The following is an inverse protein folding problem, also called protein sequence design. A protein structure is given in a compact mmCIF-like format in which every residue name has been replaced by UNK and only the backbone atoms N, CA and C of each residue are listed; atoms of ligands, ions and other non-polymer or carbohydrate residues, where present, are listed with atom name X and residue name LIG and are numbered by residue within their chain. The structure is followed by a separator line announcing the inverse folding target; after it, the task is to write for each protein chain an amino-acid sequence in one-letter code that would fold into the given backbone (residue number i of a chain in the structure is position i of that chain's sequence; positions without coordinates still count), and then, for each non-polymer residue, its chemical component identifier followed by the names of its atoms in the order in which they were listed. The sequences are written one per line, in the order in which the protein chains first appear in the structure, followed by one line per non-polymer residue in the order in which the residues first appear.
data_IF_016525631605
#
_entry.id   IF_016525631605
#
_cell.length_a   1.000
_cell.length_b   1.000
_cell.length_c   1.000
_cell.angle_alpha   90.00
_cell.angle_beta   90.00
_cell.angle_gamma   90.00
#
_symmetry.space_group_name_H-M   'P 1'
#
loop_
_entity.id
_entity.type
_entity.pdbx_description
1 polymer ?
#
# COMPACT_ATOMS: atom_id res chain seq x y z
N UNK A 1 -2.73 -15.44 24.24
CA UNK A 1 -1.61 -15.32 23.22
C UNK A 1 -1.87 -13.78 22.92
N UNK A 2 -1.16 -12.66 23.35
CA UNK A 2 -1.29 -11.69 23.00
C UNK A 2 -1.04 -11.06 21.69
N UNK A 3 -1.93 -10.71 20.75
CA UNK A 3 -2.01 -10.72 19.56
C UNK A 3 -1.43 -9.22 19.64
N UNK A 4 0.25 -9.50 18.76
CA UNK A 4 0.83 -8.07 18.83
C UNK A 4 0.57 -7.44 17.57
N UNK A 5 -0.10 -5.80 18.04
CA UNK A 5 -0.74 -4.59 17.18
C UNK A 5 0.03 -4.75 15.73
N UNK A 6 -0.52 -4.76 14.69
CA UNK A 6 0.40 -4.64 14.29
C UNK A 6 0.51 -3.03 13.80
N UNK A 7 1.24 -2.67 13.60
CA UNK A 7 1.62 -1.14 13.49
C UNK A 7 0.66 -0.29 12.49
N UNK A 8 0.26 0.48 13.02
CA UNK A 8 -0.40 1.73 11.69
C UNK A 8 0.22 1.29 10.47
N UNK A 9 -0.47 1.63 9.44
CA UNK A 9 0.43 1.89 7.98
C UNK A 9 1.44 3.22 8.23
N UNK A 10 2.30 3.37 7.97
CA UNK A 10 3.00 4.62 7.73
C UNK A 10 2.96 4.96 6.76
N UNK A 11 3.79 6.11 6.34
CA UNK A 11 3.72 7.07 5.16
C UNK A 11 3.68 6.48 3.89
N UNK A 12 4.71 5.60 4.08
CA UNK A 12 5.04 4.38 3.09
C UNK A 12 4.44 3.85 2.10
N UNK A 13 3.88 3.55 3.01
CA UNK A 13 2.20 2.41 2.97
C UNK A 13 0.84 3.13 2.27
N UNK A 14 1.10 4.47 2.96
CA UNK A 14 -0.36 5.43 2.49
C UNK A 14 0.18 6.01 1.09
N UNK A 15 1.47 6.10 0.76
CA UNK A 15 1.43 6.71 -0.78
C UNK A 15 1.38 5.44 -1.71
N UNK A 16 2.27 4.20 -1.61
CA UNK A 16 1.86 2.86 -2.11
C UNK A 16 0.23 3.08 -2.29
N UNK A 17 -0.69 3.45 -1.11
CA UNK A 17 -1.94 2.92 -1.51
C UNK A 17 -2.78 3.95 -2.51
N UNK A 18 -1.98 5.41 -2.40
CA UNK A 18 -2.83 6.22 -3.41
C UNK A 18 -2.30 6.31 -4.36
N UNK A 19 -1.14 5.78 -4.94
CA UNK A 19 -0.34 5.12 -6.64
C UNK A 19 -1.47 4.03 -7.17
N UNK A 20 -1.29 2.90 -5.88
CA UNK A 20 -2.97 2.09 -6.60
C UNK A 20 -4.14 2.81 -7.22
N UNK A 21 -4.38 3.44 -5.96
CA UNK A 21 -5.67 4.18 -6.27
C UNK A 21 -5.84 5.48 -7.54
N UNK A 22 -4.92 5.63 -7.54
CA UNK A 22 -4.75 6.99 -8.86
C UNK A 22 -4.64 5.74 -10.40
N UNK A 23 -3.97 4.12 -10.21
CA UNK A 23 -3.91 3.71 -11.32
C UNK A 23 -4.98 3.67 -11.66
N UNK A 24 -5.85 2.95 -10.35
CA UNK A 24 -7.05 2.02 -10.95
C UNK A 24 -8.30 3.26 -11.66
N UNK A 25 -8.07 4.51 -10.75
CA UNK A 25 -9.07 5.59 -11.38
C UNK A 25 -8.50 6.10 -12.95
N UNK A 26 -7.28 5.82 -13.13
CA UNK A 26 -7.10 6.17 -14.57
C UNK A 26 -6.98 5.25 -15.64
N UNK A 27 -7.24 3.77 -15.17
CA UNK A 27 -7.81 2.81 -16.12
C UNK A 27 -9.43 2.38 -15.89
N UNK A 28 -9.96 2.94 -15.08
CA UNK A 28 -11.38 2.97 -14.72
C UNK A 28 -11.83 1.77 -14.31
N UNK A 29 -10.32 1.08 -13.17
CA UNK A 29 -10.63 -0.43 -13.11
C UNK A 29 -11.52 0.01 -11.57
N UNK A 30 -12.75 -0.75 -11.50
CA UNK A 30 -13.39 -1.31 -10.35
C UNK A 30 -12.50 -1.91 -9.11
N UNK A 31 -13.00 -1.52 -7.88
CA UNK A 31 -12.39 -2.19 -6.71
C UNK A 31 -12.72 -3.45 -6.68
N UNK A 32 -13.90 -4.22 -7.05
CA UNK A 32 -14.35 -5.70 -7.18
C UNK A 32 -13.84 -6.13 -8.39
N UNK A 33 -13.24 -5.71 -9.19
CA UNK A 33 -12.56 -6.26 -10.63
C UNK A 33 -10.98 -6.84 -9.92
N UNK A 34 -10.52 -5.57 -8.87
CA UNK A 34 -9.07 -5.55 -8.78
C UNK A 34 -9.20 -6.84 -7.28
N UNK A 35 -10.22 -7.10 -6.76
CA UNK A 35 -10.17 -7.79 -5.61
C UNK A 35 -10.36 -9.15 -6.09
N UNK A 36 -11.21 -9.41 -6.95
CA UNK A 36 -11.26 -10.86 -7.97
C UNK A 36 -10.15 -10.85 -8.57
N UNK A 37 -9.57 -10.55 -9.00
CA UNK A 37 -8.09 -10.31 -9.99
C UNK A 37 -6.74 -11.09 -9.01
N UNK A 38 -7.23 -10.29 -7.82
CA UNK A 38 -6.09 -10.43 -6.77
C UNK A 38 -6.22 -11.34 -5.46
N UNK A 39 -7.51 -11.72 -5.49
CA UNK A 39 -8.17 -12.96 -4.66
C UNK A 39 -8.19 -12.13 -3.26
N UNK A 40 -7.74 -10.76 -3.04
CA UNK A 40 -8.05 -9.91 -1.83
C UNK A 40 -9.36 -9.99 -1.63
N UNK A 41 -10.11 -9.74 -0.47
CA UNK A 41 -11.39 -9.66 -0.51
C UNK A 41 -11.48 -7.85 -0.46
N UNK A 42 -12.80 -7.80 -0.73
CA UNK A 42 -13.10 -6.63 -1.20
C UNK A 42 -13.19 -5.27 0.22
N UNK A 43 -13.42 -5.76 1.17
CA UNK A 43 -13.02 -5.28 2.44
C UNK A 43 -11.94 -4.83 2.42
N UNK A 44 -11.05 -6.01 2.52
CA UNK A 44 -9.66 -6.18 3.01
C UNK A 44 -8.74 -4.90 1.70
N UNK A 45 -9.23 -5.19 0.76
CA UNK A 45 -9.08 -4.53 -0.37
C UNK A 45 -9.10 -2.92 -0.18
N UNK A 46 -10.22 -2.52 0.10
CA UNK A 46 -10.98 -1.00 0.66
C UNK A 46 -9.78 -0.40 2.02
N UNK A 47 -9.73 -1.12 3.20
CA UNK A 47 -8.80 -1.09 3.58
C UNK A 47 -7.40 -0.46 3.35
N UNK A 48 -6.75 -1.46 2.42
CA UNK A 48 -5.64 -0.94 1.71
C UNK A 48 -5.72 0.00 0.46
N UNK A 49 -6.17 -0.10 -0.41
CA UNK A 49 -6.30 1.51 -0.86
C UNK A 49 -6.69 2.57 -0.13
N UNK A 50 -7.69 3.09 0.86
CA UNK A 50 -7.59 3.63 1.56
C UNK A 50 -6.36 4.13 2.99
N UNK A 51 -5.52 3.30 3.17
CA UNK A 51 -3.88 3.02 3.78
C UNK A 51 -4.05 2.68 4.85
N UNK A 52 -5.73 2.38 5.28
CA UNK A 52 -5.57 2.09 6.83
C UNK A 52 -5.29 0.51 7.29
N UNK A 53 -4.85 -0.68 6.07
CA UNK A 53 -3.99 -1.48 6.50
C UNK A 53 -2.95 -2.09 5.79
N UNK A 54 -1.65 -2.32 6.61
CA UNK A 54 -0.83 -3.07 6.07
C UNK A 54 -0.79 -3.99 5.04
N UNK A 55 0.15 -3.95 3.44
CA UNK A 55 -0.28 -4.20 2.37
C UNK A 55 1.01 -5.55 2.90
N UNK A 56 1.03 -6.92 2.93
CA UNK A 56 2.67 -7.83 2.54
C UNK A 56 2.91 -7.41 0.96
N UNK A 57 4.00 -7.70 1.11
CA UNK A 57 5.09 -8.16 -0.26
C UNK A 57 4.14 -8.85 -1.30
N UNK A 58 3.96 -10.06 -0.93
CA UNK A 58 2.58 -10.92 -1.73
C UNK A 58 1.65 -10.03 -2.41
N UNK A 59 0.97 -9.59 -1.64
CA UNK A 59 -0.66 -8.52 -1.71
C UNK A 59 0.28 -7.57 -2.82
N UNK A 60 1.03 -6.67 -2.49
CA UNK A 60 1.71 -5.58 -3.06
C UNK A 60 1.91 -6.36 -4.70
N UNK A 61 2.62 -7.21 -4.36
CA UNK A 61 2.95 -7.32 -5.66
C UNK A 61 2.37 -8.46 -6.93
N UNK A 62 1.06 -8.96 -6.51
CA UNK A 62 -0.12 -9.03 -7.29
C UNK A 62 -0.63 -7.76 -7.50
N UNK A 63 -1.22 -7.49 -6.68
CA UNK A 63 -1.71 -5.78 -7.24
C UNK A 63 -0.77 -4.90 -8.28
N UNK A 64 0.50 -5.01 -8.21
CA UNK A 64 1.03 -4.14 -9.33
C UNK A 64 0.80 -4.48 -10.46
N UNK A 65 1.17 -6.14 -10.46
CA UNK A 65 0.75 -6.99 -11.47
C UNK A 65 -0.34 -6.92 -12.20
N UNK A 66 -1.62 -6.86 -11.49
CA UNK A 66 -2.65 -6.61 -11.65
C UNK A 66 -3.25 -5.41 -12.37
N UNK A 67 -2.70 -4.33 -12.08
CA UNK A 67 -2.62 -3.12 -12.87
C UNK A 67 -1.51 -2.70 -13.76
N UNK A 68 -0.87 -3.63 -14.14
CA UNK A 68 0.10 -3.39 -15.11
C UNK A 68 1.43 -2.39 -14.56
N UNK A 69 1.78 -2.23 -12.93
CA UNK A 69 2.59 -1.89 -12.55
C UNK A 69 3.81 -2.10 -12.23
N UNK A 70 4.99 -1.80 -12.35
CA UNK A 70 6.25 -2.38 -11.75
C UNK A 70 6.32 -1.87 -10.23
N UNK A 71 6.44 -2.97 -9.41
CA UNK A 71 6.91 -3.13 -7.81
C UNK A 71 7.71 -2.19 -7.73
N UNK A 72 9.12 -2.51 -8.62
CA UNK A 72 9.78 -1.72 -8.07
C UNK A 72 10.21 0.40 -7.78
N UNK A 73 9.48 0.23 -8.81
CA UNK A 73 8.85 1.69 -9.49
C UNK A 73 8.10 1.84 -8.48
N UNK A 74 7.05 1.53 -8.19
CA UNK A 74 6.48 1.61 -7.22
C UNK A 74 6.44 1.98 -5.84
N UNK A 75 7.41 1.13 -5.49
CA UNK A 75 7.95 1.78 -4.11
C UNK A 75 8.97 3.26 -4.22
N UNK A 76 9.99 2.93 -5.27
CA UNK A 76 10.73 3.91 -5.56
C UNK A 76 9.57 5.31 -4.97
N UNK A 77 8.73 5.75 -6.02
CA UNK A 77 7.67 7.02 -6.42
C UNK A 77 7.15 6.89 -4.87
N UNK A 78 6.85 6.07 -4.30
CA UNK A 78 6.44 6.25 -3.28
C UNK A 78 7.18 6.87 -1.97
N UNK A 79 8.19 6.18 -2.22
CA UNK A 79 9.38 6.39 -1.41
C UNK A 79 9.67 7.99 -1.46
N UNK A 80 9.95 8.57 -3.11
CA UNK A 80 10.23 9.84 -3.57
C UNK A 80 8.97 10.34 -3.11
N UNK A 81 7.76 10.38 -2.98
CA UNK A 81 6.59 10.90 -2.66
C UNK A 81 6.44 10.91 -1.17
N UNK A 82 7.03 10.30 -0.42
CA UNK A 82 7.00 10.11 0.96
C UNK A 82 8.28 11.11 1.23
N UNK A 83 9.54 11.30 0.48
CA UNK A 83 10.90 12.51 1.11
C UNK A 83 10.17 13.87 1.56
N UNK A 84 9.20 13.79 1.52
CA UNK A 84 8.64 14.74 2.45
C UNK A 84 8.77 14.01 3.90
N UNK A 85 9.72 13.31 4.25
CA UNK A 85 10.01 11.82 5.76
C UNK A 85 10.16 13.45 6.80
N UNK A 86 9.39 14.02 6.67
CA UNK A 86 9.17 13.95 8.20
C UNK A 86 8.94 13.65 8.96
N UNK A 87 9.33 12.27 9.04
CA UNK A 87 8.95 11.07 10.15
C UNK A 87 7.86 11.56 11.07
N UNK A 88 6.44 11.18 10.40
CA UNK A 88 5.48 10.91 11.45
C UNK A 88 5.57 11.10 12.69
N UNK A 89 5.54 11.99 14.00
CA UNK A 89 5.77 11.59 15.14
C UNK A 89 5.45 10.00 15.46
N UNK A 90 5.09 9.58 15.02
CA UNK A 90 4.29 7.99 15.38
C UNK A 90 5.04 7.18 14.57
N UNK A 91 6.23 7.39 13.82
CA UNK A 91 6.92 6.31 12.96
C UNK A 91 8.06 5.53 14.13
N UNK A 92 7.95 4.89 14.37
CA UNK A 92 8.72 4.43 15.94
C UNK A 92 10.02 3.92 15.73
N UNK A 93 10.31 3.50 14.33
CA UNK A 93 12.13 2.56 13.74
C UNK A 93 12.42 3.73 14.10
N UNK A 94 13.78 3.11 15.13
CA UNK A 94 14.78 4.04 15.47
C UNK A 94 15.92 3.49 14.11
N UNK A 95 16.67 4.48 13.96
CA UNK A 95 17.61 3.89 12.78
C UNK A 95 18.75 3.38 13.66
N UNK A 96 19.25 2.12 13.16
CA UNK A 96 20.32 1.46 13.71
C UNK A 96 21.50 2.42 13.06
N UNK A 97 22.35 3.32 13.76
CA UNK A 97 23.64 4.39 13.40
C UNK A 97 24.63 2.68 12.86
#
# INVERSE_FOLDING_TARGET
MAKGTKPTPGPLTQEVSSILRAEMARHRILQGQLAAATGISTTQLSEILNGKKNIDIQQLDALCWSLGLDFTAVIRDAEQQSEARHLAADWTATPLT
#
